data_IF_972996818365
#
_entry.id   IF_972996818365
#
_cell.length_a   1.000
_cell.length_b   1.000
_cell.length_c   1.000
_cell.angle_alpha   90.00
_cell.angle_beta   90.00
_cell.angle_gamma   90.00
#
_symmetry.space_group_name_H-M   'P 1'
#
loop_
_entity.id
_entity.type
_entity.pdbx_description
1 polymer ?
#
# COMPACT_ATOMS: atom_id res chain seq x y z
N UNK A 1 -3.21 4.23 24.76
CA UNK A 1 -3.55 3.90 23.76
C UNK A 1 -2.62 5.08 22.47
N UNK A 2 -2.46 6.18 22.95
CA UNK A 2 -1.77 6.63 21.96
C UNK A 2 -0.54 6.48 21.14
N UNK A 3 0.31 5.51 22.26
CA UNK A 3 1.70 5.66 22.16
C UNK A 3 1.74 4.07 21.16
N UNK A 4 1.26 3.07 21.92
CA UNK A 4 0.31 2.14 21.03
C UNK A 4 0.34 1.88 19.18
N UNK A 5 -0.74 3.22 19.11
CA UNK A 5 -1.09 3.30 17.61
C UNK A 5 0.09 4.35 16.92
N UNK A 6 0.97 5.06 17.67
CA UNK A 6 1.85 6.08 17.26
C UNK A 6 3.18 4.58 17.08
N UNK A 7 3.95 4.18 17.37
CA UNK A 7 4.63 2.88 17.25
C UNK A 7 3.87 1.58 16.00
N UNK A 8 2.57 1.27 16.11
CA UNK A 8 2.19 0.66 15.26
C UNK A 8 1.94 1.48 14.18
N UNK A 9 1.70 2.72 13.79
CA UNK A 9 1.95 3.31 12.69
C UNK A 9 3.14 3.51 11.73
N UNK A 10 3.78 3.91 13.08
CA UNK A 10 5.27 4.29 12.75
C UNK A 10 6.04 2.98 11.87
N UNK A 11 5.84 1.76 12.14
CA UNK A 11 6.12 0.37 11.43
C UNK A 11 5.14 -0.11 10.15
N UNK A 12 4.34 1.03 9.97
CA UNK A 12 3.46 1.02 8.79
C UNK A 12 3.98 2.36 7.78
N UNK A 13 4.71 3.16 8.12
CA UNK A 13 5.47 4.00 7.59
C UNK A 13 5.41 4.16 6.07
N UNK A 14 5.93 3.03 5.85
CA UNK A 14 6.20 2.22 4.31
C UNK A 14 5.12 2.72 3.13
N UNK A 15 3.46 2.29 3.72
CA UNK A 15 2.63 2.41 3.24
C UNK A 15 1.98 3.46 3.20
N UNK A 16 2.30 4.80 3.44
CA UNK A 16 2.09 6.29 3.53
C UNK A 16 2.40 7.43 4.05
N UNK A 17 2.92 8.17 3.38
CA UNK A 17 3.73 9.39 3.11
C UNK A 17 3.32 10.55 3.33
N UNK A 18 2.32 11.07 3.00
CA UNK A 18 1.68 12.13 2.87
C UNK A 18 1.35 12.75 3.93
N UNK A 19 0.43 11.94 4.86
CA UNK A 19 -0.32 12.43 5.79
C UNK A 19 -0.63 10.97 6.36
N UNK A 20 -0.65 11.84 8.22
CA UNK A 20 -1.50 10.60 9.47
C UNK A 20 -1.74 11.17 10.14
N UNK A 21 -2.43 10.44 11.06
CA UNK A 21 -3.29 10.56 12.26
C UNK A 21 -3.69 9.35 13.26
N UNK A 22 -4.13 10.00 14.41
CA UNK A 22 -4.34 9.22 15.51
C UNK A 22 -5.78 9.34 16.33
N UNK A 23 -6.90 8.82 16.57
CA UNK A 23 -8.10 9.23 17.21
C UNK A 23 -8.24 8.44 18.45
N UNK A 24 -8.21 9.02 19.63
CA UNK A 24 -8.06 7.92 20.96
C UNK A 24 -9.52 8.38 21.29
N UNK A 25 -10.00 7.07 21.50
CA UNK A 25 -11.45 7.53 22.43
C UNK A 25 -11.62 6.90 23.87
N UNK A 26 -11.59 7.67 24.39
CA UNK A 26 -12.21 7.92 25.95
C UNK A 26 -13.13 7.66 26.58
N UNK A 27 -13.83 6.59 26.60
CA UNK A 27 -15.42 6.72 27.01
C UNK A 27 -16.08 7.38 26.24
N UNK A 28 -16.15 7.05 24.45
CA UNK A 28 -17.14 7.89 23.61
C UNK A 28 -16.72 9.34 23.73
N UNK A 29 -15.93 10.07 23.77
CA UNK A 29 -14.88 11.07 24.17
C UNK A 29 -13.77 10.92 22.57
N UNK A 30 -13.83 11.29 21.77
CA UNK A 30 -12.87 11.25 20.83
C UNK A 30 -11.91 12.62 20.76
N UNK A 31 -10.50 11.87 21.27
CA UNK A 31 -9.57 12.93 21.01
C UNK A 31 -8.93 12.54 19.68
N UNK A 32 -8.45 13.53 18.88
CA UNK A 32 -7.95 13.34 17.42
C UNK A 32 -6.58 14.46 17.33
N UNK A 33 -5.73 13.88 16.44
CA UNK A 33 -4.35 14.87 16.05
C UNK A 33 -4.30 14.04 14.39
N UNK A 34 -4.45 15.15 13.50
CA UNK A 34 -3.76 14.84 12.11
C UNK A 34 -3.43 15.46 10.97
N UNK A 35 -2.52 15.37 10.18
CA UNK A 35 -2.12 16.74 9.45
C UNK A 35 -1.45 15.69 8.18
N UNK A 36 -1.01 16.57 7.81
CA UNK A 36 0.32 16.37 6.28
C UNK A 36 1.40 16.31 6.92
N UNK A 37 1.99 15.13 6.81
CA UNK A 37 3.37 14.79 7.21
C UNK A 37 3.85 13.34 7.25
N UNK A 38 5.13 12.88 7.65
CA UNK A 38 5.13 11.65 8.25
C UNK A 38 5.10 11.47 9.51
N UNK A 39 5.01 10.37 9.91
CA UNK A 39 4.30 10.13 10.90
C UNK A 39 5.25 10.74 12.73
N UNK A 40 6.36 10.87 12.63
CA UNK A 40 7.33 11.99 13.44
C UNK A 40 7.58 12.96 13.06
N UNK A 41 7.03 13.66 11.75
CA UNK A 41 6.53 14.71 12.10
C UNK A 41 5.35 15.64 12.88
N UNK A 42 4.41 14.81 12.78
CA UNK A 42 3.09 15.27 12.28
C UNK A 42 2.64 14.91 14.43
N UNK A 43 3.82 13.95 14.69
CA UNK A 43 3.62 13.58 15.99
C UNK A 43 4.87 13.91 17.36
N UNK A 44 5.04 14.82 18.07
CA UNK A 44 6.06 15.00 18.91
C UNK A 44 5.77 14.06 20.30
N UNK A 45 6.60 14.20 21.01
CA UNK A 45 5.91 13.54 22.41
C UNK A 45 5.05 14.03 22.92
N UNK A 46 5.26 15.37 23.02
CA UNK A 46 4.02 16.46 23.55
C UNK A 46 2.83 16.45 23.32
N UNK A 47 2.76 15.93 21.79
CA UNK A 47 1.67 16.00 21.34
C UNK A 47 0.80 14.58 21.96
N UNK A 48 1.88 13.23 21.73
CA UNK A 48 1.48 12.06 22.41
C UNK A 48 0.84 12.08 23.98
N UNK A 49 1.17 12.50 24.57
CA UNK A 49 1.19 13.06 26.14
C UNK A 49 -0.72 13.78 26.21
N UNK A 50 -0.44 14.82 25.18
CA UNK A 50 -2.15 15.14 25.06
C UNK A 50 -3.28 14.18 24.96
N UNK A 51 -3.04 13.35 24.46
CA UNK A 51 -4.22 12.27 24.14
C UNK A 51 -4.80 11.47 25.32
N UNK A 52 -5.66 11.77 25.47
CA UNK A 52 -6.23 10.75 26.83
C UNK A 52 -6.06 9.41 27.17
N UNK A 53 -5.94 8.74 28.38
CA UNK A 53 -5.19 7.42 28.19
C UNK A 53 -5.82 6.37 27.50
N UNK A 54 -7.63 6.66 27.32
CA UNK A 54 -8.49 5.92 26.53
C UNK A 54 -8.43 4.44 26.48
N UNK A 55 -9.40 3.50 26.29
CA UNK A 55 -9.36 2.21 25.68
C UNK A 55 -9.12 1.71 24.43
N UNK A 56 -9.13 2.23 23.37
CA UNK A 56 -9.68 2.57 22.19
C UNK A 56 -8.86 3.46 21.08
N UNK A 57 -8.23 3.02 20.08
CA UNK A 57 -7.40 3.93 19.16
C UNK A 57 -7.33 3.55 17.57
N UNK A 58 -7.91 4.43 16.80
CA UNK A 58 -7.53 4.08 15.11
C UNK A 58 -6.66 4.67 14.84
N UNK A 59 -5.72 4.31 13.87
CA UNK A 59 -4.68 5.59 13.29
C UNK A 59 -4.19 4.61 11.69
N UNK A 60 -3.89 5.83 11.26
CA UNK A 60 -4.17 5.63 9.69
C UNK A 60 -2.68 6.56 8.96
N UNK A 61 -1.70 6.01 8.39
CA UNK A 61 -0.81 6.84 7.37
C UNK A 61 -0.94 6.60 5.86
N UNK A 62 -1.62 7.79 5.21
CA UNK A 62 -2.23 8.03 3.88
C UNK A 62 -1.02 7.98 3.03
N UNK A 63 -1.32 7.19 2.18
CA UNK A 63 -0.89 7.44 0.96
C UNK A 63 -2.19 7.91 -0.68
N UNK A 64 -2.17 8.62 -0.97
CA UNK A 64 -3.11 9.12 -1.89
C UNK A 64 -3.59 8.00 -3.06
N UNK A 65 -4.99 7.58 -2.62
CA UNK A 65 -5.21 6.69 -4.15
C UNK A 65 -6.47 7.48 -4.56
N UNK A 66 -7.08 7.91 -3.85
CA UNK A 66 -8.67 9.07 -4.28
C UNK A 66 -8.70 10.17 -3.33
N UNK A 67 -8.40 11.87 -4.28
CA UNK A 67 -8.74 12.95 -3.67
C UNK A 67 -7.19 13.07 -3.74
N UNK A 68 -6.60 14.58 -3.58
CA UNK A 68 -5.82 15.14 -3.78
C UNK A 68 -4.95 15.05 -2.14
N UNK A 69 -3.83 15.73 -2.34
CA UNK A 69 -3.03 15.77 -0.81
C UNK A 69 -3.41 17.35 0.00
N UNK A 70 -4.27 17.04 0.90
CA UNK A 70 -5.18 17.78 1.45
C UNK A 70 -5.27 17.67 3.36
N UNK A 71 -5.52 18.46 3.94
CA UNK A 71 -5.67 18.50 5.00
C UNK A 71 -7.14 17.55 5.65
N UNK A 72 -7.91 18.08 4.47
CA UNK A 72 -9.44 17.26 4.57
C UNK A 72 -9.36 16.01 4.23
N UNK A 73 -8.95 15.53 3.75
CA UNK A 73 -8.44 13.88 3.24
C UNK A 73 -7.85 13.35 4.38
N UNK A 74 -7.05 13.96 5.76
CA UNK A 74 -6.13 13.28 6.45
C UNK A 74 -7.16 12.55 7.54
N UNK A 75 -6.88 10.65 7.16
CA UNK A 75 -7.61 9.60 8.25
C UNK A 75 -7.13 9.88 9.38
N UNK A 76 -7.92 9.41 10.28
CA UNK A 76 -9.17 8.76 10.36
C UNK A 76 -10.14 9.69 10.25
N UNK A 77 -11.47 9.92 9.25
CA UNK A 77 -12.21 10.09 9.13
C UNK A 77 -13.29 10.33 10.27
N UNK A 78 -13.79 11.00 11.20
CA UNK A 78 -14.82 11.26 12.27
C UNK A 78 -15.80 11.87 11.73
N UNK A 79 -16.69 10.86 12.25
CA UNK A 79 -18.25 11.34 12.39
C UNK A 79 -19.05 11.65 13.06
N UNK A 80 -19.79 12.26 13.21
CA UNK A 80 -20.97 12.76 14.35
C UNK A 80 -22.59 12.15 13.65
N UNK A 81 -23.19 11.20 14.17
CA UNK A 81 -24.15 11.39 13.38
C UNK A 81 -25.16 10.70 14.88
N UNK A 82 -26.69 10.62 14.21
CA UNK A 82 -27.55 10.33 15.79
C UNK A 82 -27.49 9.12 16.92
N UNK A 83 -26.62 8.73 16.45
CA UNK A 83 -26.19 7.04 17.10
C UNK A 83 -24.92 7.21 18.00
N UNK A 84 -24.25 8.08 17.76
CA UNK A 84 -22.51 8.67 18.54
C UNK A 84 -21.58 9.08 17.43
N UNK A 85 -20.55 9.04 18.38
CA UNK A 85 -19.52 9.16 17.30
C UNK A 85 -18.84 7.90 16.55
N UNK A 86 -18.20 7.70 15.27
CA UNK A 86 -17.04 7.27 14.60
C UNK A 86 -16.39 7.51 14.04
N UNK A 87 -14.97 6.94 13.82
CA UNK A 87 -13.88 6.95 13.10
C UNK A 87 -13.49 6.07 12.78
N UNK A 88 -12.95 6.21 11.52
CA UNK A 88 -13.06 5.06 10.38
C UNK A 88 -11.60 5.65 9.76
N UNK A 89 -11.05 4.74 9.40
CA UNK A 89 -9.53 4.19 8.68
C UNK A 89 -9.49 3.39 7.10
N UNK A 90 -9.27 3.86 6.22
CA UNK A 90 -9.23 3.13 5.00
C UNK A 90 -8.22 2.95 4.48
N UNK A 91 -7.87 1.44 4.31
CA UNK A 91 -6.14 1.26 3.27
C UNK A 91 -7.20 0.17 2.07
N UNK A 92 -7.01 0.90 0.72
CA UNK A 92 -7.37 0.33 -0.41
C UNK A 92 -8.15 1.87 -1.76
N UNK A 93 -9.24 1.17 -1.96
CA UNK A 93 -9.68 2.34 -3.27
C UNK A 93 -11.52 1.47 -3.69
N UNK A 94 -12.57 2.24 -3.49
CA UNK A 94 -13.63 1.63 -4.20
C UNK A 94 -13.52 2.10 -5.69
N UNK A 95 -13.91 1.15 -6.49
CA UNK A 95 -14.27 0.99 -7.94
C UNK A 95 -15.50 1.67 -8.09
N UNK A 96 -16.48 1.76 -7.21
CA UNK A 96 -17.78 2.24 -7.34
C UNK A 96 -17.74 3.34 -6.92
N UNK A 97 -16.93 4.34 -6.26
CA UNK A 97 -17.34 5.25 -5.47
C UNK A 97 -17.67 6.56 -5.85
N UNK A 98 -17.73 6.99 -7.65
CA UNK A 98 -18.55 7.90 -8.19
C UNK A 98 -20.00 7.72 -7.70
N UNK A 99 -20.59 6.67 -8.47
CA UNK A 99 -21.58 6.35 -8.35
C UNK A 99 -22.55 6.27 -7.34
N UNK A 100 -22.03 5.81 -6.00
CA UNK A 100 -22.29 6.05 -4.77
C UNK A 100 -22.02 7.45 -4.24
N UNK A 101 -21.02 8.25 -4.54
CA UNK A 101 -20.87 9.61 -3.94
C UNK A 101 -22.58 10.56 -4.64
N UNK A 102 -22.26 10.16 -5.72
CA UNK A 102 -23.46 10.78 -6.49
C UNK A 102 -24.77 10.54 -6.27
N UNK A 103 -25.26 9.11 -5.90
CA UNK A 103 -26.57 8.92 -5.02
C UNK A 103 -26.85 9.89 -3.86
N UNK A 104 -25.66 9.82 -3.10
CA UNK A 104 -25.20 10.47 -1.73
C UNK A 104 -25.88 11.63 -2.11
N UNK A 105 -25.05 12.39 -2.74
CA UNK A 105 -25.05 14.05 -3.02
C UNK A 105 -26.93 14.12 -3.83
N UNK A 106 -27.26 13.39 -4.72
CA UNK A 106 -28.69 13.49 -4.90
C UNK A 106 -29.36 13.42 -4.02
N UNK A 107 -29.06 12.40 -2.87
CA UNK A 107 -29.80 12.43 -1.28
C UNK A 107 -29.49 13.49 -0.58
N UNK A 108 -28.47 14.63 -0.84
CA UNK A 108 -28.61 15.66 0.21
C UNK A 108 -27.15 15.86 1.20
N UNK A 109 -26.32 14.57 0.86
CA UNK A 109 -25.25 14.35 1.58
C UNK A 109 -24.13 15.83 0.99
N UNK A 110 -23.57 16.17 2.17
CA UNK A 110 -22.69 16.79 1.90
C UNK A 110 -21.50 16.61 2.35
N UNK A 111 -20.86 16.37 1.17
CA UNK A 111 -19.34 15.73 1.85
C UNK A 111 -17.96 17.11 1.63
N UNK A 112 -17.00 16.58 3.10
CA UNK A 112 -15.95 17.62 3.36
C UNK A 112 -14.69 16.92 2.61
N UNK A 113 -14.42 16.16 2.08
CA UNK A 113 -13.44 15.45 1.45
C UNK A 113 -13.55 15.15 0.40
N UNK A 114 -12.74 14.85 -0.57
CA UNK A 114 -12.27 14.26 -1.67
C UNK A 114 -12.47 12.31 -1.56
N UNK A 115 -12.00 12.34 -0.42
CA UNK A 115 -11.62 10.92 -0.19
C UNK A 115 -12.65 9.62 -0.70
N UNK A 116 -12.86 8.55 -0.75
CA UNK A 116 -13.53 7.96 -1.06
C UNK A 116 -14.17 6.93 0.50
N UNK A 117 -13.13 7.22 1.77
CA UNK A 117 -13.44 6.88 2.88
C UNK A 117 -14.43 7.60 3.51
N UNK A 118 -14.82 9.12 3.26
CA UNK A 118 -15.99 9.37 3.60
C UNK A 118 -16.99 9.61 3.14
N UNK A 119 -17.28 8.47 1.72
CA UNK A 119 -18.21 7.72 1.33
C UNK A 119 -18.84 6.57 2.24
N UNK A 120 -17.84 5.54 2.14
CA UNK A 120 -17.69 4.68 3.72
C UNK A 120 -18.57 5.09 4.62
N UNK A 121 -17.94 6.15 5.50
CA UNK A 121 -18.63 6.98 5.81
C UNK A 121 -20.36 7.21 6.30
N UNK A 122 -20.66 7.72 5.31
CA UNK A 122 -22.24 7.85 4.99
C UNK A 122 -23.05 7.02 4.92
N UNK A 123 -22.43 5.57 4.05
CA UNK A 123 -23.34 4.71 3.53
C UNK A 123 -23.48 3.50 4.89
N UNK A 124 -22.56 3.51 5.45
CA UNK A 124 -22.46 2.77 7.18
C UNK A 124 -23.28 3.80 8.26
N UNK A 125 -23.08 5.12 8.05
CA UNK A 125 -24.35 5.99 9.00
C UNK A 125 -25.84 5.44 9.06
N UNK A 126 -26.21 5.75 6.93
CA UNK A 126 -27.07 5.67 6.61
C UNK A 126 -27.91 4.15 7.26
N UNK A 127 -26.84 2.67 6.89
CA UNK A 127 -27.04 1.58 7.47
C UNK A 127 -27.85 1.65 9.33
N UNK A 128 -26.68 2.73 9.46
CA UNK A 128 -26.85 2.59 11.14
C UNK A 128 -28.26 2.68 11.87
N UNK A 129 -28.79 4.09 11.64
CA UNK A 129 -30.53 4.36 11.87
C UNK A 129 -31.47 3.54 11.59
N UNK A 130 -30.74 2.46 10.37
CA UNK A 130 -32.14 1.19 10.73
C UNK A 130 -31.59 -0.44 11.47
N UNK A 131 -30.41 -0.04 11.41
CA UNK A 131 -29.78 -1.35 11.99
C UNK A 131 -29.85 -1.37 13.57
N UNK A 132 -29.46 -2.47 14.19
CA UNK A 132 -29.60 -2.82 15.51
C UNK A 132 -28.29 -2.60 16.06
N UNK A 133 -27.07 -3.04 15.51
CA UNK A 133 -25.98 -2.72 15.72
C UNK A 133 -25.12 -2.04 14.93
N UNK A 134 -23.39 -1.55 15.08
CA UNK A 134 -22.70 -1.12 14.63
C UNK A 134 -21.97 -2.39 13.48
N UNK A 135 -22.18 -3.28 13.89
CA UNK A 135 -21.30 -4.59 13.32
C UNK A 135 -22.50 -4.92 11.80
N UNK A 136 -23.67 -4.71 12.30
CA UNK A 136 -24.94 -5.26 11.37
C UNK A 136 -24.98 -3.80 9.93
N UNK A 137 -24.63 -2.91 10.85
CA UNK A 137 -24.72 -1.46 9.59
C UNK A 137 -23.62 -1.71 8.68
N UNK A 138 -22.43 -1.57 9.25
CA UNK A 138 -21.31 -2.35 8.36
C UNK A 138 -21.28 -3.67 7.61
N UNK A 139 -22.05 -4.64 8.01
CA UNK A 139 -22.24 -5.72 7.17
C UNK A 139 -23.11 -5.40 6.13
N UNK A 140 -24.20 -4.40 6.28
CA UNK A 140 -25.26 -4.32 5.13
C UNK A 140 -24.27 -3.25 4.78
N UNK A 141 -23.53 -2.23 4.56
CA UNK A 141 -22.74 -1.53 3.98
C UNK A 141 -21.80 -2.58 3.07
N UNK A 142 -21.49 -3.20 3.26
CA UNK A 142 -20.39 -3.83 2.62
C UNK A 142 -21.16 -4.45 1.60
N UNK A 143 -22.90 -4.79 1.87
CA UNK A 143 -23.56 -5.80 0.02
C UNK A 143 -22.98 -4.26 -0.91
N UNK A 144 -22.92 -3.08 -0.69
CA UNK A 144 -22.99 -1.76 -0.98
C UNK A 144 -21.39 -1.40 -1.76
N UNK A 145 -20.36 -1.71 -1.32
CA UNK A 145 -19.42 -1.18 -1.62
C UNK A 145 -18.29 -2.20 -2.31
N UNK A 146 -17.99 -1.39 -3.89
CA UNK A 146 -17.20 -2.58 -4.73
C UNK A 146 -16.06 -1.77 -4.28
N UNK A 147 -14.76 -3.00 -5.21
CA UNK A 147 -13.00 -2.17 -5.18
C UNK A 147 -12.61 -2.76 -3.32
N UNK A 148 -11.40 -2.45 -3.43
CA UNK A 148 -10.62 -2.87 -2.25
C UNK A 148 -10.90 -2.05 -1.48
N UNK A 149 -10.96 -2.33 0.14
CA UNK A 149 -10.87 -1.84 1.52
C UNK A 149 -10.97 -2.89 2.54
N UNK A 150 -9.93 -2.05 3.02
CA UNK A 150 -9.57 -2.98 4.58
C UNK A 150 -9.44 -1.73 5.69
N UNK A 151 -10.74 -1.86 6.60
CA UNK A 151 -11.22 -1.10 7.14
C UNK A 151 -11.10 -0.91 8.77
N UNK A 152 -10.68 0.29 9.75
CA UNK A 152 -10.95 -0.15 11.08
C UNK A 152 -11.68 0.99 10.86
N UNK A 153 -13.11 0.36 11.95
CA UNK A 153 -13.87 1.47 12.28
C UNK A 153 -13.86 1.57 14.10
N UNK A 154 -13.56 2.52 14.51
CA UNK A 154 -14.13 3.01 15.62
C UNK A 154 -15.43 3.49 16.65
N UNK A 155 -16.52 3.20 17.10
CA UNK A 155 -17.17 3.35 17.65
C UNK A 155 -17.19 4.07 18.87
N UNK A 156 -17.93 4.19 20.14
CA UNK A 156 -18.12 4.32 21.26
C UNK A 156 -17.76 3.41 22.47
N UNK A 157 -18.08 2.41 21.90
CA UNK A 157 -17.98 1.02 22.52
C UNK A 157 -17.05 -0.43 21.91
N UNK A 158 -17.14 0.35 20.73
CA UNK A 158 -16.70 -1.19 19.71
C UNK A 158 -15.57 -0.29 19.20
N UNK A 159 -14.12 -1.61 18.33
CA UNK A 159 -13.25 -1.72 17.53
C UNK A 159 -13.74 -2.51 16.54
N UNK A 160 -13.71 -2.39 15.12
CA UNK A 160 -14.26 -2.94 14.14
C UNK A 160 -13.60 -3.29 13.61
N UNK A 161 -12.96 -4.51 12.27
CA UNK A 161 -12.17 -4.62 11.61
C UNK A 161 -12.36 -5.55 10.46
N UNK A 162 -12.66 -4.61 9.15
CA UNK A 162 -12.95 -5.49 8.00
C UNK A 162 -12.41 -5.73 6.98
N UNK A 163 -12.46 -6.64 6.02
CA UNK A 163 -11.49 -7.04 4.54
C UNK A 163 -13.11 -6.97 3.72
N UNK A 164 -12.57 -6.43 2.61
CA UNK A 164 -13.07 -6.96 1.39
C UNK A 164 -13.54 -8.17 1.01
N UNK A 165 -14.62 -8.21 0.15
CA UNK A 165 -14.58 -9.97 0.50
C UNK A 165 -14.27 -10.70 -0.88
N UNK A 166 -13.27 -9.96 -1.77
CA UNK A 166 -11.89 -10.37 -2.69
C UNK A 166 -10.59 -10.41 -1.71
N UNK A 167 -10.61 -9.69 -0.64
CA UNK A 167 -9.06 -9.55 0.07
C UNK A 167 -8.41 -8.85 -0.89
N UNK A 168 -8.53 -8.10 -1.11
CA UNK A 168 -7.28 -7.55 -2.28
C UNK A 168 -6.08 -6.42 -1.03
N UNK A 169 -6.60 -6.16 -0.36
CA UNK A 169 -5.57 -5.59 0.32
C UNK A 169 -5.09 -6.27 2.12
N UNK A 170 -4.20 -6.60 2.92
CA UNK A 170 -4.38 -7.30 3.70
C UNK A 170 -4.73 -6.94 5.76
N UNK A 171 -5.18 -7.57 6.00
CA UNK A 171 -5.23 -6.87 7.75
C UNK A 171 -5.28 -7.93 8.50
N UNK A 172 -4.55 -8.02 9.35
CA UNK A 172 -4.49 -9.26 10.61
C UNK A 172 -4.74 -8.69 12.31
N UNK A 173 -4.40 -9.81 12.64
CA UNK A 173 -4.75 -9.00 14.45
C UNK A 173 -3.59 -9.71 15.15
N UNK A 174 -3.56 -9.19 16.12
CA UNK A 174 -2.93 -10.03 17.37
C UNK A 174 -2.94 -9.26 18.47
N UNK A 175 -2.72 -10.07 19.67
CA UNK A 175 -3.14 -9.52 20.92
C UNK A 175 -1.56 -9.26 21.31
N UNK A 176 -0.72 -8.33 22.16
CA UNK A 176 -0.07 -7.89 23.53
C UNK A 176 -0.44 -8.70 24.97
N UNK A 177 0.52 -8.57 25.70
CA UNK A 177 0.89 -9.55 26.67
C UNK A 177 0.50 -8.95 27.88
N UNK A 178 -0.28 -8.05 27.89
CA UNK A 178 -1.38 -7.17 28.50
C UNK A 178 -3.33 -7.52 28.64
N UNK A 179 -3.17 -7.78 26.88
CA UNK A 179 -4.28 -8.68 26.68
C UNK A 179 -5.01 -7.35 25.88
N UNK A 180 -4.48 -6.43 25.07
CA UNK A 180 -4.57 -5.43 24.29
C UNK A 180 -4.39 -6.33 22.63
N UNK A 181 -5.63 -6.00 22.54
CA UNK A 181 -6.08 -6.42 21.16
C UNK A 181 -5.38 -5.45 19.70
N UNK A 182 -4.96 -5.21 18.85
CA UNK A 182 -4.08 -5.11 17.92
C UNK A 182 -4.59 -5.26 16.49
N UNK A 183 -5.01 -4.52 15.63
CA UNK A 183 -5.20 -4.92 14.21
C UNK A 183 -4.21 -3.83 13.06
N UNK A 184 -3.78 -4.44 12.22
CA UNK A 184 -2.87 -3.82 11.29
C UNK A 184 -2.99 -4.78 10.16
N UNK A 185 -2.36 -3.04 9.39
CA UNK A 185 -1.90 -3.99 7.71
C UNK A 185 -1.59 -5.24 7.26
N UNK A 186 -0.28 -4.93 7.96
CA UNK A 186 0.84 -5.93 7.88
C UNK A 186 1.39 -6.37 9.63
N UNK A 187 1.63 -7.80 9.56
CA UNK A 187 2.17 -8.42 10.95
C UNK A 187 3.40 -8.05 10.98
N UNK A 188 4.33 -6.85 10.34
CA UNK A 188 5.46 -6.09 11.32
C UNK A 188 4.97 -5.18 11.91
N UNK A 189 3.87 -4.64 12.23
CA UNK A 189 3.34 -3.65 12.83
C UNK A 189 3.23 -4.20 14.48
N UNK A 190 2.25 -5.33 13.96
CA UNK A 190 1.72 -6.41 15.09
C UNK A 190 3.66 -6.45 16.30
N UNK A 191 4.53 -7.18 15.59
CA UNK A 191 5.95 -7.44 15.99
C UNK A 191 6.52 -5.84 16.47
N UNK A 192 6.44 -4.70 16.07
CA UNK A 192 6.88 -3.61 16.52
C UNK A 192 6.07 -2.96 18.11
N UNK A 193 5.02 -3.11 18.08
CA UNK A 193 4.18 -3.42 19.09
C UNK A 193 4.34 -4.12 20.47
N UNK A 194 4.94 -5.44 19.93
CA UNK A 194 4.76 -6.30 20.64
C UNK A 194 3.31 -7.18 20.77
N UNK A 195 2.48 -7.62 19.65
CA UNK A 195 1.58 -8.00 19.50
C UNK A 195 1.91 -9.19 19.36
N UNK A 196 1.63 -10.19 20.04
CA UNK A 196 1.76 -11.51 19.29
C UNK A 196 0.70 -11.96 18.11
N UNK A 197 1.07 -12.33 16.66
CA UNK A 197 0.10 -12.31 15.55
C UNK A 197 -0.52 -13.56 16.07
N UNK A 198 -1.92 -13.54 15.97
CA UNK A 198 -3.60 -14.52 16.16
C UNK A 198 -3.53 -15.02 14.22
N UNK A 199 -3.73 -14.10 13.56
CA UNK A 199 -4.05 -14.69 12.14
C UNK A 199 -4.40 -13.71 11.30
N UNK A 200 -4.41 -13.48 9.72
CA UNK A 200 -4.81 -12.69 8.75
C UNK A 200 -6.52 -12.50 9.42
N UNK A 201 -7.03 -11.71 8.61
CA UNK A 201 -8.59 -11.28 8.49
C UNK A 201 -8.99 -12.00 7.10
N UNK A 202 -10.11 -12.67 7.46
CA UNK A 202 -10.62 -13.46 6.00
C UNK A 202 -11.01 -12.50 5.13
N UNK A 203 -10.79 -12.81 3.94
CA UNK A 203 -11.78 -11.89 2.74
C UNK A 203 -13.14 -11.75 3.50
N UNK A 204 -14.09 -10.95 3.46
CA UNK A 204 -15.35 -10.68 3.90
C UNK A 204 -15.65 -10.33 5.32
N UNK A 205 -15.01 -10.90 6.06
CA UNK A 205 -14.73 -10.71 7.31
C UNK A 205 -15.13 -9.89 8.25
N UNK A 206 -15.65 -9.76 9.27
CA UNK A 206 -16.02 -8.48 9.99
C UNK A 206 -15.61 -9.31 11.48
N UNK A 207 -14.39 -8.39 12.33
CA UNK A 207 -14.21 -8.59 13.42
C UNK A 207 -14.59 -7.59 14.77
N UNK A 208 -15.26 -7.72 15.33
CA UNK A 208 -15.86 -7.18 16.39
C UNK A 208 -14.77 -7.03 17.58
N UNK A 209 -14.24 -5.86 18.30
CA UNK A 209 -13.68 -5.95 19.56
C UNK A 209 -14.12 -5.23 20.61
N UNK A 210 -15.02 -5.90 21.84
CA UNK A 210 -15.77 -4.93 23.02
C UNK A 210 -15.25 -5.74 24.20
N UNK A 211 -15.54 -4.99 25.12
CA UNK A 211 -15.54 -5.72 26.96
C UNK A 211 -16.27 -7.42 26.47
N UNK A 212 -16.50 -7.69 26.07
CA UNK A 212 -16.71 -9.17 26.15
C UNK A 212 -15.84 -9.74 24.84
N UNK A 213 -14.58 -9.48 24.44
CA UNK A 213 -13.84 -9.80 23.82
C UNK A 213 -13.72 -9.62 22.07
N UNK A 214 -13.27 -10.31 21.49
CA UNK A 214 -13.36 -10.87 19.90
C UNK A 214 -14.39 -11.33 19.50
N UNK A 215 -15.30 -10.88 18.48
CA UNK A 215 -16.05 -11.80 18.02
C UNK A 215 -16.06 -11.94 15.95
N UNK A 216 -16.54 -12.52 15.33
CA UNK A 216 -16.18 -13.01 13.91
C UNK A 216 -17.74 -12.87 13.49
N UNK A 217 -18.16 -12.15 12.96
CA UNK A 217 -18.99 -11.98 11.55
C UNK A 217 -18.50 -12.65 9.80
N UNK A 218 -19.10 -13.38 9.54
CA UNK A 218 -18.84 -14.18 8.50
C UNK A 218 -19.36 -14.25 7.41
N UNK A 219 -20.88 -13.09 7.50
CA UNK A 219 -21.59 -13.43 6.64
C UNK A 219 -21.30 -13.41 4.90
N UNK A 220 -20.17 -12.37 4.77
CA UNK A 220 -19.76 -12.24 2.97
C UNK A 220 -18.34 -12.54 2.96
N UNK A 221 -18.16 -14.31 3.66
CA UNK A 221 -16.90 -14.74 3.64
C UNK A 221 -17.72 -15.40 2.17
N UNK A 222 -16.76 -16.13 1.54
CA UNK A 222 -16.85 -16.82 0.47
C UNK A 222 -17.70 -16.24 -0.52
N UNK A 223 -18.39 -15.31 -0.34
CA UNK A 223 -19.34 -14.67 -1.73
C UNK A 223 -18.71 -14.49 -2.88
N UNK A 224 -17.17 -13.90 -3.14
CA UNK A 224 -15.93 -13.84 -3.76
C UNK A 224 -15.26 -14.45 -3.94
N UNK A 225 -14.43 -14.79 -5.43
CA UNK A 225 -13.31 -15.61 -4.83
C UNK A 225 -12.23 -14.50 -4.58
N UNK A 226 -11.11 -15.51 -3.70
CA UNK A 226 -10.26 -14.59 -2.97
C UNK A 226 -9.30 -13.66 -4.53
N UNK A 227 -8.85 -12.38 -4.07
CA UNK A 227 -7.91 -11.83 -5.35
C UNK A 227 -7.28 -10.86 -4.77
N UNK A 228 -6.27 -11.43 -3.53
CA UNK A 228 -5.00 -10.79 -2.68
C UNK A 228 -4.01 -9.79 -3.96
N UNK A 229 -4.19 -8.69 -3.54
CA UNK A 229 -3.08 -7.96 -4.73
C UNK A 229 -1.96 -8.75 -4.85
N UNK A 230 -1.02 -9.08 -5.89
CA UNK A 230 0.25 -10.03 -5.93
C UNK A 230 1.10 -8.62 -5.55
N UNK A 231 1.01 -7.33 -6.09
CA UNK A 231 1.64 -6.13 -5.60
C UNK A 231 2.18 -6.11 -4.18
N UNK A 232 1.28 -6.42 -3.56
CA UNK A 232 1.58 -6.41 -2.06
C UNK A 232 3.11 -7.22 -1.55
N UNK A 233 2.96 -8.73 -1.86
CA UNK A 233 4.47 -9.74 -2.22
C UNK A 233 5.51 -9.00 -2.88
N UNK A 234 5.41 -8.03 -4.11
CA UNK A 234 6.36 -7.64 -4.88
C UNK A 234 6.78 -6.60 -4.30
N UNK A 235 5.95 -5.36 -3.92
CA UNK A 235 6.98 -4.29 -3.40
C UNK A 235 5.80 -3.42 -2.29
N UNK A 236 4.66 -3.38 -1.65
CA UNK A 236 4.30 -2.78 -0.85
C UNK A 236 4.48 -3.23 0.92
N UNK A 237 4.55 -4.80 1.03
CA UNK A 237 4.20 -5.20 2.16
C UNK A 237 6.00 -5.25 2.18
N UNK A 238 6.15 -4.79 3.77
CA UNK A 238 7.69 -5.19 4.02
C UNK A 238 8.23 -6.60 4.11
N UNK A 239 9.29 -6.72 3.89
CA UNK A 239 9.72 -8.42 3.71
C UNK A 239 9.73 -8.82 4.87
N UNK A 240 9.49 -8.27 5.91
CA UNK A 240 9.67 -9.34 7.83
C UNK A 240 8.25 -9.19 7.86
N UNK A 241 7.56 -8.95 6.99
CA UNK A 241 5.46 -9.44 7.14
C UNK A 241 4.88 -10.39 6.66
N UNK A 242 3.90 -11.05 7.39
CA UNK A 242 3.66 -12.25 6.05
C UNK A 242 2.57 -12.30 6.11
N UNK A 243 1.62 -12.26 5.33
CA UNK A 243 0.46 -11.57 4.98
C UNK A 243 -0.31 -12.80 3.79
N UNK A 244 -1.31 -13.47 4.92
CA UNK A 244 -2.12 -14.69 4.45
C UNK A 244 -0.95 -16.06 4.39
N UNK A 245 -0.67 -16.51 4.91
CA UNK A 245 0.11 -17.61 5.74
C UNK A 245 1.51 -17.37 4.70
N UNK A 246 1.47 -16.56 3.80
CA UNK A 246 2.80 -16.31 3.22
C UNK A 246 4.04 -15.30 3.51
N UNK A 247 4.82 -15.47 3.39
CA UNK A 247 6.55 -14.91 4.24
C UNK A 247 6.59 -13.83 2.52
N UNK A 248 6.69 -12.58 3.05
CA UNK A 248 7.20 -11.47 1.14
C UNK A 248 8.43 -11.61 1.20
N UNK A 249 9.03 -11.87 2.13
CA UNK A 249 10.76 -12.16 1.73
C UNK A 249 11.03 -13.54 0.76
N UNK A 250 10.33 -14.30 1.67
CA UNK A 250 10.63 -15.74 0.41
C UNK A 250 9.36 -15.56 -1.10
N UNK A 251 8.93 -14.73 -1.05
CA UNK A 251 8.26 -14.54 -2.39
C UNK A 251 8.87 -13.81 -3.18
N UNK A 252 10.23 -12.81 -2.74
CA UNK A 252 10.37 -11.82 -3.33
C UNK A 252 11.84 -12.65 -3.48
N UNK A 253 12.41 -13.67 -3.02
CA UNK A 253 13.48 -14.57 -3.05
C UNK A 253 13.24 -15.65 -4.46
N UNK A 254 12.20 -15.98 -4.29
CA UNK A 254 11.50 -16.46 -5.09
C UNK A 254 11.58 -16.46 -6.43
N UNK A 255 10.87 -14.76 -6.64
CA UNK A 255 10.96 -14.04 -7.76
C UNK A 255 12.17 -14.03 -8.32
N UNK A 256 13.44 -13.61 -7.76
CA UNK A 256 14.59 -13.79 -8.15
C UNK A 256 15.25 -14.92 -8.62
N UNK A 257 14.68 -16.27 -7.89
CA UNK A 257 15.33 -17.66 -8.49
C UNK A 257 14.29 -17.89 -9.85
N UNK A 258 13.26 -17.33 -10.27
CA UNK A 258 12.85 -16.91 -11.19
C UNK A 258 13.46 -16.75 -12.46
N UNK A 259 13.20 -15.08 -11.70
CA UNK A 259 14.53 -14.30 -13.16
C UNK A 259 15.83 -14.96 -13.32
N UNK A 260 16.14 -15.61 -12.93
CA UNK A 260 17.94 -15.96 -12.71
C UNK A 260 17.37 -17.30 -14.08
N UNK A 261 16.33 -17.25 -14.00
CA UNK A 261 16.38 -19.00 -14.91
C UNK A 261 15.92 -18.55 -16.09
N UNK A 262 14.12 -17.31 -16.25
CA UNK A 262 14.10 -16.86 -17.46
C UNK A 262 14.75 -16.09 -18.00
N UNK A 263 15.70 -15.49 -17.61
CA UNK A 263 16.60 -14.19 -17.89
C UNK A 263 17.87 -14.09 -17.06
N UNK A 264 18.72 -15.39 -17.98
CA UNK A 264 19.99 -15.75 -17.23
C UNK A 264 21.15 -15.00 -18.38
N UNK A 265 22.31 -14.45 -17.71
CA UNK A 265 23.03 -13.54 -18.34
C UNK A 265 24.67 -14.13 -17.43
N UNK A 266 25.34 -13.35 -18.10
CA UNK A 266 26.92 -13.50 -17.78
C UNK A 266 27.16 -12.27 -17.14
N UNK A 267 27.37 -12.08 -15.80
CA UNK A 267 27.89 -11.18 -14.86
C UNK A 267 28.65 -11.61 -13.70
N UNK A 268 29.21 -10.43 -13.13
CA UNK A 268 30.34 -10.57 -12.02
C UNK A 268 29.90 -10.43 -10.68
N UNK A 269 28.50 -9.96 -10.76
CA UNK A 269 28.07 -9.77 -9.41
C UNK A 269 26.41 -9.53 -9.79
N UNK A 270 25.75 -9.44 -8.54
CA UNK A 270 24.09 -9.40 -8.88
C UNK A 270 23.84 -8.61 -7.48
N UNK A 271 23.25 -7.23 -7.78
CA UNK A 271 23.16 -5.99 -7.10
C UNK A 271 21.39 -5.90 -6.69
N UNK A 272 20.66 -5.67 -5.55
CA UNK A 272 19.89 -4.72 -5.34
C UNK A 272 19.10 -3.51 -5.39
N UNK A 273 18.23 -3.10 -6.28
CA UNK A 273 17.93 -1.65 -5.72
C UNK A 273 17.55 -1.38 -4.21
N UNK A 274 17.84 -0.85 -3.36
CA UNK A 274 17.14 -0.68 -1.67
C UNK A 274 15.90 0.37 -2.07
N UNK A 275 14.95 -0.47 -1.19
CA UNK A 275 15.10 -1.52 -0.58
C UNK A 275 14.33 -3.06 -0.74
N UNK A 276 13.60 -2.44 -1.82
CA UNK A 276 12.38 -3.58 -2.43
C UNK A 276 13.13 -4.50 -3.59
N UNK A 277 13.94 -4.18 -4.62
CA UNK A 277 15.06 -5.18 -4.90
C UNK A 277 16.45 -5.85 -3.96
N UNK A 278 16.60 -6.29 -2.97
CA UNK A 278 17.11 -6.72 -2.39
C UNK A 278 17.38 -8.04 -2.16
N UNK A 279 15.79 -8.14 -1.68
CA UNK A 279 15.45 -10.09 -1.64
C UNK A 279 15.14 -11.03 -3.13
N UNK A 280 14.58 -10.01 -3.83
CA UNK A 280 14.76 -11.00 -5.59
C UNK A 280 16.53 -10.87 -5.64
N UNK A 281 17.30 -10.05 -5.15
CA UNK A 281 18.61 -10.00 -5.62
C UNK A 281 18.97 -11.34 -4.90
N UNK A 282 19.16 -11.47 -3.61
CA UNK A 282 19.37 -12.21 -2.62
C UNK A 282 18.64 -13.83 -3.88
N UNK A 283 17.72 -14.17 -4.12
CA UNK A 283 17.01 -15.17 -4.56
C UNK A 283 17.88 -15.13 -6.07
N UNK A 284 17.95 -14.06 -6.78
CA UNK A 284 18.86 -14.76 -8.08
C UNK A 284 20.17 -14.82 -7.94
N UNK A 285 20.96 -14.23 -6.89
CA UNK A 285 22.48 -14.77 -6.58
C UNK A 285 22.24 -16.28 -6.31
N UNK A 286 21.38 -16.16 -5.42
CA UNK A 286 21.38 -17.63 -5.00
C UNK A 286 21.56 -18.84 -6.24
N UNK A 287 20.40 -18.88 -6.58
CA UNK A 287 19.46 -19.42 -7.87
C UNK A 287 20.68 -19.36 -8.75
N UNK A 288 21.37 -18.56 -9.35
CA UNK A 288 22.16 -18.44 -10.11
C UNK A 288 24.03 -18.57 -9.95
N UNK A 289 24.32 -18.87 -8.83
CA UNK A 289 25.68 -18.97 -8.64
C UNK A 289 27.01 -17.77 -8.60
N UNK A 290 26.06 -16.51 -9.12
CA UNK A 290 26.80 -15.41 -8.98
C UNK A 290 26.64 -14.85 -8.10
N UNK A 291 27.88 -14.22 -7.31
CA UNK A 291 28.10 -13.37 -5.77
C UNK A 291 27.05 -12.32 -5.85
N UNK A 292 26.26 -12.07 -4.73
CA UNK A 292 25.74 -11.16 -4.09
C UNK A 292 26.67 -9.64 -3.91
N UNK A 293 26.21 -8.46 -4.06
CA UNK A 293 27.39 -7.77 -3.90
C UNK A 293 26.07 -6.40 -3.22
N UNK A 294 26.63 -5.70 -2.53
CA UNK A 294 26.02 -4.32 -2.08
C UNK A 294 26.99 -3.11 -3.26
N UNK A 295 25.93 -2.59 -4.05
CA UNK A 295 26.30 -1.86 -5.31
C UNK A 295 25.88 -0.30 -4.50
N UNK A 296 24.83 -0.41 -3.54
CA UNK A 296 24.07 1.18 -3.21
C UNK A 296 24.38 0.78 -1.79
N UNK A 297 24.16 2.39 -1.45
CA UNK A 297 23.93 2.69 -0.20
C UNK A 297 22.85 3.86 -0.04
N UNK A 298 21.62 3.35 0.75
CA UNK A 298 20.21 4.42 0.75
C UNK A 298 20.54 5.50 2.14
N UNK A 299 20.87 6.48 1.69
CA UNK A 299 20.56 7.31 2.58
C UNK A 299 19.31 7.18 3.86
N UNK A 300 19.64 6.62 4.91
CA UNK A 300 18.13 6.81 5.56
C UNK A 300 17.56 7.54 6.29
N UNK A 301 18.52 9.13 6.29
CA UNK A 301 18.14 10.34 7.16
C UNK A 301 17.22 10.88 6.21
N UNK A 302 17.47 10.75 5.23
CA UNK A 302 16.70 11.51 3.92
C UNK A 302 15.04 10.85 3.74
N UNK A 303 13.72 11.68 4.05
CA UNK A 303 12.51 10.90 4.15
C UNK A 303 12.17 11.29 2.43
N UNK A 304 10.68 10.90 2.05
CA UNK A 304 10.35 11.01 1.15
C UNK A 304 9.97 12.31 0.32
N UNK A 305 9.75 13.39 1.88
CA UNK A 305 9.17 14.76 1.62
C UNK A 305 9.98 16.00 1.42
N UNK A 306 11.42 15.57 1.14
CA UNK A 306 12.18 16.45 0.61
C UNK A 306 11.26 16.53 -0.91
N UNK A 307 10.56 17.88 -1.20
CA UNK A 307 10.04 18.02 -2.69
C UNK A 307 10.76 19.02 -2.94
N UNK A 308 11.39 19.09 -3.84
CA UNK A 308 11.89 20.46 -4.42
C UNK A 308 10.90 20.73 -5.67
N UNK A 309 9.92 22.40 -6.03
CA UNK A 309 9.46 21.86 -6.81
C UNK A 309 10.58 22.62 -8.55
N UNK A 310 10.69 21.81 -9.30
CA UNK A 310 10.64 21.51 -10.67
C UNK A 310 11.19 20.72 -11.09
N UNK A 311 11.48 20.26 -12.59
CA UNK A 311 11.77 18.69 -12.99
C UNK A 311 13.19 18.61 -13.02
N UNK A 312 14.22 19.67 -13.19
CA UNK A 312 15.73 19.50 -12.48
C UNK A 312 15.70 19.16 -11.77
N UNK A 313 15.13 19.24 -10.72
CA UNK A 313 15.56 18.84 -9.00
C UNK A 313 14.90 17.91 -8.85
N UNK A 314 14.40 16.86 -9.51
CA UNK A 314 14.00 15.32 -9.37
C UNK A 314 15.35 14.85 -9.46
N UNK A 315 16.16 14.66 -10.65
CA UNK A 315 17.28 14.42 -10.80
C UNK A 315 18.69 14.41 -9.49
N UNK A 316 18.58 15.52 -8.82
CA UNK A 316 19.38 15.80 -7.42
C UNK A 316 18.84 14.56 -6.49
N UNK A 317 17.57 14.42 -6.29
CA UNK A 317 17.15 13.54 -5.13
C UNK A 317 17.07 12.06 -5.04
N UNK A 318 17.40 11.50 -6.69
CA UNK A 318 17.83 10.03 -6.62
C UNK A 318 19.31 9.87 -6.14
N UNK A 319 19.79 10.63 -6.25
CA UNK A 319 21.68 10.80 -5.92
C UNK A 319 21.64 11.29 -4.62
N UNK A 320 21.11 12.20 -3.95
CA UNK A 320 21.09 12.31 -2.83
C UNK A 320 20.40 10.90 -1.87
N UNK A 321 19.58 10.17 -1.84
CA UNK A 321 18.99 9.33 -1.79
C UNK A 321 19.78 7.89 -1.72
N UNK A 322 20.22 7.54 -3.31
CA UNK A 322 20.94 6.80 -3.01
C UNK A 322 22.51 6.91 -3.82
N UNK A 323 23.54 5.83 -3.40
CA UNK A 323 24.96 6.48 -3.98
C UNK A 323 25.62 5.23 -4.43
N UNK A 324 25.92 5.28 -5.37
CA UNK A 324 26.80 3.77 -5.62
C UNK A 324 28.23 3.41 -4.91
N UNK A 325 28.25 2.20 -5.09
CA UNK A 325 29.41 2.43 -4.02
C UNK A 325 30.52 1.71 -5.13
N UNK A 326 31.23 2.39 -5.36
CA UNK A 326 32.52 2.34 -6.96
C UNK A 326 33.25 1.28 -6.91
N UNK A 327 34.04 1.09 -5.52
CA UNK A 327 34.34 -0.48 -4.87
C UNK A 327 33.93 -1.45 -5.80
N UNK A 328 32.62 -1.59 -5.52
CA UNK A 328 31.80 -2.72 -5.87
C UNK A 328 31.36 -2.82 -7.11
N UNK A 329 31.33 -1.76 -7.72
CA UNK A 329 30.38 -1.57 -9.33
C UNK A 329 31.60 -1.55 -10.33
N UNK A 330 32.72 -1.04 -10.04
CA UNK A 330 33.81 -0.60 -11.24
C UNK A 330 34.54 -1.68 -11.97
N UNK A 331 34.45 -1.14 -13.29
CA UNK A 331 34.84 -2.85 -13.85
C UNK A 331 34.28 -3.96 -14.33
N UNK A 332 32.97 -3.70 -13.42
CA UNK A 332 32.06 -5.14 -13.70
C UNK A 332 30.86 -4.98 -14.08
N UNK A 333 30.53 -6.54 -14.51
CA UNK A 333 29.29 -6.50 -15.29
C UNK A 333 27.93 -7.56 -14.05
N UNK A 334 27.31 -6.14 -14.10
CA UNK A 334 26.18 -6.17 -13.03
C UNK A 334 24.85 -6.76 -13.17
N UNK A 335 24.06 -7.74 -12.54
CA UNK A 335 23.10 -8.15 -12.52
C UNK A 335 22.14 -6.82 -11.37
N UNK A 336 21.36 -6.16 -12.25
CA UNK A 336 20.72 -4.94 -10.97
C UNK A 336 18.98 -5.48 -10.86
N UNK A 337 18.85 -5.75 -9.50
CA UNK A 337 17.92 -6.42 -9.20
C UNK A 337 16.44 -5.50 -9.22
N UNK A 338 15.34 -4.95 -9.67
CA UNK A 338 14.41 -3.75 -9.11
C UNK A 338 12.92 -4.72 -8.95
N UNK A 339 12.53 -3.92 -8.48
CA UNK A 339 11.04 -4.56 -7.82
C UNK A 339 9.90 -4.33 -9.20
N UNK A 340 9.87 -3.33 -10.12
CA UNK A 340 9.29 -2.59 -11.36
C UNK A 340 9.15 -1.51 -12.23
N UNK A 341 9.07 -1.37 -13.31
CA UNK A 341 9.29 0.00 -14.10
C UNK A 341 7.83 0.21 -14.73
N UNK A 342 7.32 1.15 -13.90
CA UNK A 342 6.17 1.83 -14.43
C UNK A 342 6.81 3.33 -15.25
N UNK A 343 7.56 4.44 -15.52
CA UNK A 343 7.81 5.51 -16.47
C UNK A 343 8.74 5.08 -16.89
N UNK A 344 10.09 4.54 -16.04
CA UNK A 344 11.31 4.35 -17.05
C UNK A 344 12.29 5.22 -16.15
N UNK A 345 11.98 6.66 -15.52
CA UNK A 345 12.76 7.51 -15.05
C UNK A 345 13.54 7.25 -14.05
N UNK A 346 13.19 6.81 -12.94
CA UNK A 346 14.00 6.01 -11.54
C UNK A 346 15.06 5.50 -12.19
N UNK A 347 14.42 4.15 -13.25
CA UNK A 347 15.67 2.81 -13.19
C UNK A 347 16.54 3.69 -13.94
N UNK A 348 16.36 4.46 -15.43
CA UNK A 348 17.29 5.45 -16.09
C UNK A 348 18.49 6.13 -15.31
N UNK A 349 17.90 6.84 -14.28
CA UNK A 349 18.65 7.34 -13.20
C UNK A 349 19.43 6.41 -12.16
N UNK A 350 19.36 5.01 -11.54
CA UNK A 350 19.82 4.06 -11.47
C UNK A 350 20.84 3.40 -11.99
N UNK A 351 20.58 3.14 -13.24
CA UNK A 351 21.42 2.57 -14.16
C UNK A 351 22.42 4.26 -14.81
N UNK A 352 22.15 5.11 -14.49
CA UNK A 352 23.23 6.04 -14.98
C UNK A 352 24.31 6.41 -13.59
N UNK A 353 23.96 5.63 -12.38
CA UNK A 353 24.23 5.74 -11.26
C UNK A 353 25.72 5.16 -11.15
N UNK A 354 25.16 3.64 -12.10
CA UNK A 354 25.99 2.67 -11.69
C UNK A 354 27.04 2.80 -13.17
N UNK A 355 26.74 3.04 -14.17
CA UNK A 355 27.08 3.94 -15.74
C UNK A 355 28.84 5.08 -14.95
N UNK A 356 28.20 6.21 -13.95
CA UNK A 356 29.54 6.88 -13.11
C UNK A 356 30.13 6.45 -12.38
N UNK A 357 29.63 5.35 -11.86
CA UNK A 357 30.84 4.63 -10.87
C UNK A 357 31.74 4.00 -11.38
N UNK A 358 31.69 3.56 -12.39
CA UNK A 358 32.60 2.76 -13.79
C UNK A 358 31.46 1.40 -13.68
N UNK A 359 30.73 0.92 -13.57
CA UNK A 359 30.20 -0.19 -14.20
C UNK A 359 30.28 -0.30 -15.75
N UNK A 360 30.81 -1.66 -16.40
CA UNK A 360 31.32 -2.10 -17.28
C UNK A 360 29.77 -3.05 -18.49
N UNK A 361 28.86 -3.61 -17.87
CA UNK A 361 27.72 -3.55 -17.96
C UNK A 361 26.63 -3.79 -17.09
N UNK A 362 25.18 -3.23 -17.34
CA UNK A 362 24.64 -3.15 -16.65
C UNK A 362 23.25 -3.75 -17.43
N UNK A 363 22.96 -5.10 -16.22
CA UNK A 363 21.90 -5.86 -17.09
C UNK A 363 20.29 -5.81 -16.30
N UNK A 364 19.41 -5.35 -16.41
CA UNK A 364 18.68 -4.75 -15.15
C UNK A 364 17.49 -6.36 -15.40
N UNK A 365 17.11 -6.45 -14.30
CA UNK A 365 16.12 -7.71 -13.73
C UNK A 365 14.22 -6.69 -13.03
N UNK A 366 13.74 -7.09 -13.41
CA UNK A 366 12.21 -6.86 -12.59
C UNK A 366 11.77 -8.12 -12.18
N UNK A 367 11.33 -8.07 -11.11
CA UNK A 367 10.86 -9.17 -9.94
C UNK A 367 9.17 -8.90 -10.18
N UNK A 368 8.72 -7.65 -11.32
CA UNK A 368 7.31 -7.82 -11.32
C UNK A 368 7.06 -8.05 -13.58
N UNK A 369 6.00 -8.71 -13.76
CA UNK A 369 5.95 -7.81 -14.97
C UNK A 369 5.78 -7.13 -15.61
N UNK A 370 5.61 -6.42 -16.44
CA UNK A 370 5.33 -4.87 -17.07
C UNK A 370 4.02 -4.56 -17.14
N UNK A 371 4.41 -3.15 -16.31
CA UNK A 371 2.71 -2.56 -16.02
C UNK A 371 1.98 -2.02 -17.16
N UNK A 372 0.99 -3.26 -17.76
CA UNK A 372 0.16 -2.54 -19.38
C UNK A 372 -1.45 -1.51 -18.58
N UNK A 373 -2.10 -1.71 -17.62
CA UNK A 373 -3.21 -1.73 -17.36
C UNK A 373 -3.39 -0.67 -15.75
N UNK A 374 -3.88 0.74 -15.76
CA UNK A 374 -4.29 1.30 -14.25
C UNK A 374 -4.66 0.05 -13.45
N UNK A 375 -4.32 0.90 -12.23
CA UNK A 375 -4.99 0.01 -11.27
C UNK A 375 -6.46 0.95 -10.39
N UNK A 376 -7.10 0.29 -10.07
CA UNK A 376 -8.57 0.49 -9.37
C UNK A 376 -8.70 -0.07 -8.09
N UNK A 377 -7.92 -0.37 -7.40
CA UNK A 377 -7.81 -1.09 -6.17
C UNK A 377 -6.22 -0.69 -5.02
N UNK A 378 -5.94 0.83 -5.30
CA UNK A 378 -5.13 1.54 -4.45
C UNK A 378 -3.94 1.54 -4.72
N UNK A 379 -3.25 0.59 -6.35
CA UNK A 379 -1.81 1.73 -6.37
C UNK A 379 -1.87 2.44 -7.43
N UNK A 380 -0.95 3.27 -7.30
CA UNK A 380 -0.44 4.78 -7.85
C UNK A 380 -0.06 4.39 -9.53
N UNK A 381 -1.05 3.79 -9.91
CA UNK A 381 -1.17 3.58 -11.60
C UNK A 381 -2.31 4.02 -11.97
N UNK A 382 -2.16 5.47 -12.25
CA UNK A 382 -3.59 5.76 -12.59
C UNK A 382 -3.81 5.67 -14.45
N UNK A 383 -2.85 5.51 -15.12
CA UNK A 383 -3.11 5.55 -16.69
C UNK A 383 -2.09 4.90 -17.78
N UNK A 384 -2.63 4.57 -18.91
CA UNK A 384 -2.01 3.68 -19.24
C UNK A 384 -1.14 4.87 -20.14
N UNK A 385 -1.44 6.05 -20.23
CA UNK A 385 -0.21 7.16 -20.95
C UNK A 385 0.90 7.19 -20.52
N UNK A 386 0.88 6.74 -18.95
CA UNK A 386 2.10 6.83 -18.13
C UNK A 386 2.74 5.20 -18.25
N UNK A 387 2.48 4.78 -18.61
CA UNK A 387 3.08 3.48 -18.59
C UNK A 387 4.03 2.97 -19.16
N UNK A 388 5.27 2.80 -19.38
CA UNK A 388 6.39 2.67 -20.33
C UNK A 388 6.66 1.47 -20.82
N UNK A 389 6.01 0.73 -20.97
CA UNK A 389 5.73 -0.86 -21.28
C UNK A 389 4.28 -0.77 -22.42
N UNK A 390 3.24 0.21 -21.98
CA UNK A 390 2.49 0.38 -23.13
C UNK A 390 3.10 1.12 -24.19
N UNK A 391 4.19 1.41 -24.30
CA UNK A 391 4.35 2.35 -25.67
C UNK A 391 5.56 1.53 -26.14
N UNK A 392 6.30 1.41 -25.61
CA UNK A 392 7.71 0.59 -26.34
C UNK A 392 7.84 -1.04 -26.05
N UNK A 393 8.63 -1.70 -26.93
CA UNK A 393 8.92 -2.56 -26.41
C UNK A 393 9.93 -3.49 -25.10
N UNK A 394 10.38 -4.16 -24.52
CA UNK A 394 11.51 -4.92 -23.69
C UNK A 394 12.74 -3.99 -24.33
N UNK A 395 13.30 -4.43 -25.44
CA UNK A 395 14.26 -4.11 -25.83
C UNK A 395 14.32 -2.24 -25.63
N UNK A 396 13.61 -1.31 -26.74
CA UNK A 396 12.83 -0.29 -26.51
C UNK A 396 13.36 0.48 -25.11
N UNK A 397 12.83 0.16 -24.20
CA UNK A 397 13.11 0.17 -23.01
C UNK A 397 14.41 -0.22 -22.23
N UNK A 398 14.85 -1.31 -22.46
CA UNK A 398 16.31 -1.24 -22.21
C UNK A 398 16.88 0.13 -22.96
N UNK A 399 17.28 0.27 -23.75
CA UNK A 399 17.84 1.70 -24.53
C UNK A 399 17.45 2.73 -23.71
N UNK A 400 16.49 2.91 -23.63
CA UNK A 400 15.69 4.17 -22.64
C UNK A 400 16.53 3.65 -21.17
N UNK A 401 15.84 3.60 -20.43
CA UNK A 401 16.96 3.30 -18.89
C UNK A 401 18.24 2.93 -19.37
N UNK A 402 19.37 2.80 -20.52
CA UNK A 402 20.37 2.59 -20.69
C UNK A 402 20.94 1.85 -20.11
N UNK A 403 20.58 0.36 -19.99
CA UNK A 403 20.78 -0.87 -19.77
C UNK A 403 21.32 -1.92 -20.59
N UNK A 404 22.20 -2.77 -20.72
CA UNK A 404 22.47 -3.38 -21.87
C UNK A 404 21.30 -4.58 -21.81
N UNK A 405 20.89 -5.05 -20.84
CA UNK A 405 19.48 -5.96 -21.28
C UNK A 405 18.51 -5.74 -20.46
N UNK A 406 17.13 -5.89 -20.51
CA UNK A 406 16.13 -6.18 -19.78
C UNK A 406 15.52 -7.32 -19.74
N UNK A 407 14.60 -8.11 -18.33
CA UNK A 407 14.40 -9.04 -18.53
C UNK A 407 13.24 -8.71 -17.09
N UNK A 408 12.23 -9.02 -17.50
CA UNK A 408 11.04 -8.85 -16.74
C UNK A 408 10.35 -10.26 -16.03
N UNK A 409 9.79 -10.60 -14.81
CA UNK A 409 9.09 -11.63 -14.12
C UNK A 409 7.98 -11.88 -15.21
N UNK A 410 7.98 -13.16 -15.92
CA UNK A 410 6.80 -13.46 -16.38
C UNK A 410 5.81 -13.92 -15.48
N UNK A 411 4.32 -13.69 -16.21
CA UNK A 411 2.82 -13.46 -15.47
C UNK A 411 2.85 -14.59 -15.43
N UNK A 412 3.16 -15.62 -16.23
CA UNK A 412 2.92 -17.33 -15.79
C UNK A 412 3.42 -17.20 -14.48
N UNK A 413 4.42 -17.29 -13.89
CA UNK A 413 5.09 -17.69 -12.82
C UNK A 413 4.80 -16.46 -11.34
N UNK A 414 3.81 -15.85 -11.81
CA UNK A 414 2.90 -15.19 -10.00
C UNK A 414 2.91 -16.42 -9.47
N UNK A 415 2.33 -17.16 -9.54
CA UNK A 415 1.25 -18.41 -9.12
C UNK A 415 2.42 -18.97 -7.82
N UNK A 416 3.87 -19.01 -8.34
CA UNK A 416 4.95 -19.16 -8.17
C UNK A 416 5.57 -18.85 -6.52
N UNK A 417 5.43 -17.25 -6.78
CA UNK A 417 5.30 -16.58 -5.96
C UNK A 417 5.58 -16.45 -4.29
N UNK A 418 3.75 -17.11 -4.53
CA UNK A 418 3.32 -17.33 -3.53
C UNK A 418 2.46 -17.99 -3.21
N UNK A 419 2.51 -19.55 -3.89
CA UNK A 419 1.98 -20.70 -4.37
C UNK A 419 0.51 -21.02 -4.49
N UNK A 420 0.12 -19.91 -4.93
CA UNK A 420 -1.57 -19.92 -5.25
C UNK A 420 -1.91 -19.37 -6.58
N UNK A 421 -3.16 -19.56 -7.10
CA UNK A 421 -3.63 -18.34 -8.00
C UNK A 421 -4.39 -17.60 -7.83
N UNK A 422 -4.76 -17.37 -6.41
CA UNK A 422 -5.74 -16.19 -5.69
C UNK A 422 -5.62 -15.48 -6.07
N UNK A 423 -4.55 -14.36 -6.95
CA UNK A 423 -4.18 -12.90 -6.71
C UNK A 423 -4.91 -12.33 -7.49
N UNK A 424 -4.75 -11.15 -7.35
CA UNK A 424 -5.14 -10.13 -8.77
C UNK A 424 -3.84 -9.52 -9.24
N UNK A 425 -3.81 -9.51 -10.15
CA UNK A 425 -2.59 -8.91 -11.49
C UNK A 425 -3.03 -8.35 -12.87
N UNK A 426 -4.37 -7.75 -12.08
CA UNK A 426 -5.20 -6.69 -13.31
C UNK A 426 -4.18 -5.92 -13.48
N UNK A 427 -3.42 -4.85 -13.09
CA UNK A 427 -2.11 -3.61 -13.53
C UNK A 427 -1.34 -4.70 -14.55
N UNK A 428 -1.42 -5.79 -14.68
CA UNK A 428 -0.58 -6.58 -15.75
C UNK A 428 -1.33 -7.24 -16.65
N UNK A 429 -2.17 -7.77 -16.46
CA UNK A 429 -2.99 -8.26 -17.78
C UNK A 429 -4.62 -8.12 -17.71
N UNK A 430 -4.88 -7.05 -17.15
CA UNK A 430 -6.34 -6.29 -17.65
C UNK A 430 -7.69 -6.93 -17.16
N UNK A 431 -7.02 -8.22 -16.60
CA UNK A 431 -8.16 -8.95 -15.86
C UNK A 431 -8.81 -8.36 -14.42
N UNK A 432 -9.67 -7.57 -14.50
CA UNK A 432 -10.02 -7.15 -13.28
C UNK A 432 -11.38 -7.73 -12.51
N UNK A 433 -10.85 -7.76 -11.04
CA UNK A 433 -11.85 -8.43 -10.71
C UNK A 433 -13.58 -8.10 -10.31
N UNK A 434 -13.62 -6.95 -10.30
CA UNK A 434 -14.93 -5.91 -10.55
C UNK A 434 -15.04 -4.77 -11.57
N UNK A 435 -16.47 -4.82 -11.99
CA UNK A 435 -16.46 -3.55 -13.16
C UNK A 435 -15.06 -2.76 -12.95
N UNK A 436 -14.98 -2.27 -14.44
CA UNK A 436 -14.26 -1.33 -14.49
C UNK A 436 -15.41 0.11 -14.36
N UNK A 437 -14.88 1.25 -13.71
CA UNK A 437 -15.12 2.82 -13.07
C UNK A 437 -14.97 3.31 -14.56
N UNK A 438 -16.43 3.79 -14.55
CA UNK A 438 -16.85 4.41 -15.97
C UNK A 438 -16.04 5.85 -15.84
N UNK A 439 -15.50 6.37 -14.46
CA UNK A 439 -14.83 7.35 -14.37
C UNK A 439 -13.44 7.10 -13.71
N UNK A 440 -12.25 7.41 -14.53
CA UNK A 440 -11.21 6.78 -13.93
C UNK A 440 -10.16 8.15 -13.31
N UNK A 441 -10.47 9.45 -13.13
CA UNK A 441 -9.57 10.34 -12.51
C UNK A 441 -9.85 10.44 -11.17
N UNK A 442 -8.47 10.10 -10.45
CA UNK A 442 -8.08 10.71 -8.65
C UNK A 442 -8.70 11.55 -8.70
N UNK A 443 -8.62 13.17 -9.51
CA UNK A 443 -8.58 14.58 -9.17
C UNK A 443 -10.24 14.89 -9.29
N UNK A 444 -11.29 13.55 -9.75
CA UNK A 444 -12.38 14.34 -10.67
C UNK A 444 -13.45 14.81 -9.34
N UNK A 445 -12.93 15.05 -8.02
CA UNK A 445 -14.06 15.91 -7.09
C UNK A 445 -13.02 16.90 -7.19
N UNK A 446 -11.84 17.08 -7.42
CA UNK A 446 -10.87 18.63 -7.43
C UNK A 446 -10.60 19.28 -8.50
N UNK A 447 -11.41 18.78 -9.70
CA UNK A 447 -11.38 19.58 -11.32
C UNK A 447 -12.22 20.69 -10.83
N UNK A 448 -11.43 22.04 -11.84
CA UNK A 448 -11.96 22.79 -11.81
C UNK A 448 -12.93 23.33 -12.70
N UNK A 449 -14.11 23.77 -12.61
CA UNK A 449 -15.22 23.76 -13.00
C UNK A 449 -14.84 23.72 -14.79
N UNK A 450 -13.68 24.48 -15.40
CA UNK A 450 -13.69 25.41 -16.19
C UNK A 450 -12.59 23.65 -17.15
N UNK A 451 -12.40 22.96 -16.35
CA UNK A 451 -12.15 21.57 -17.03
C UNK A 451 -13.26 20.58 -16.89
N UNK A 452 -14.34 20.41 -16.33
CA UNK A 452 -15.80 19.52 -16.22
C UNK A 452 -15.93 19.35 -17.56
N UNK A 453 -16.26 20.29 -18.48
CA UNK A 453 -17.17 20.55 -19.83
C UNK A 453 -15.74 20.61 -20.92
N UNK A 454 -14.85 19.89 -20.89
CA UNK A 454 -13.66 19.59 -21.91
C UNK A 454 -13.57 17.90 -21.93
#
# INVERSE_FOLDING_TARGET
>A
MADLAYYGLYALQHRGQESCGIVVNDDGVFASRKDIGLVNEVFSRDDLMKFPQGRMAVAHARYGTTGGNSRANCQPIEVNHQKGKMALAHNGNLSNAYELRSELELGGAIFHTTSDTEIIAYIVTQARLNSPSIENALSSAMSRLEGAYSLVLMSAAKLLAARDPYGFRPLCYGKTLDGTYVVASESCALSAVGAKFERDILPGEILVFDENGVRSNRDHCGEKPRRSCIFEYIYFARPDSVIDGVSVHAARRNAGAILSKTHPVEADVVMGVPDSGIDAALGYAEASGIPYGMGFIKNKYIGRTFISPGQDKRIDQVRIKLSAISESVKDKRIVLIDDSIVRGTTSRQIVNLLREAGAKEVHMRISSPPFMHPCYYGTDVDSRENLIACHHSVEEIADIIGADSLGYLPESELKNLIGSENFCSACFNGVYPTPIPDVITKDRFEGKLSERNK
#
